data_IF_369061675869
#
_entry.id   IF_369061675869
#
_cell.length_a   1.000
_cell.length_b   1.000
_cell.length_c   1.000
_cell.angle_alpha   90.00
_cell.angle_beta   90.00
_cell.angle_gamma   90.00
#
_symmetry.space_group_name_H-M   'P 1'
#
loop_
_entity.id
_entity.type
_entity.pdbx_description
1 polymer ?
#
# COMPACT_ATOMS: atom_id res chain seq x y z
N UNK A 1 -1.44 -13.44 -4.80
CA UNK A 1 -1.18 -12.23 -5.18
C UNK A 1 -0.94 -11.81 -6.76
N UNK A 2 -1.58 -10.64 -6.80
CA UNK A 2 -1.32 -9.93 -8.54
C UNK A 2 -1.10 -8.78 -8.14
N UNK A 3 -0.20 -8.50 -9.47
CA UNK A 3 0.06 -6.53 -9.21
C UNK A 3 0.26 -6.11 -10.82
N UNK A 4 0.35 -4.90 -10.75
CA UNK A 4 0.38 -4.41 -11.89
C UNK A 4 1.43 -3.60 -12.01
N UNK A 5 2.57 -3.57 -10.84
CA UNK A 5 3.56 -2.42 -10.62
C UNK A 5 2.94 -0.97 -10.66
N UNK A 6 1.95 -0.77 -10.67
CA UNK A 6 1.84 0.98 -11.18
C UNK A 6 0.84 1.46 -10.41
N UNK A 7 0.62 0.99 -8.86
CA UNK A 7 -0.07 1.55 -7.68
C UNK A 7 -1.30 0.56 -7.81
N UNK A 8 -2.06 -0.63 -8.52
CA UNK A 8 -2.73 -1.98 -8.25
C UNK A 8 -2.57 -3.35 -8.00
N UNK A 9 -2.90 -3.62 -7.25
CA UNK A 9 -3.04 -5.29 -7.01
C UNK A 9 -3.83 -5.60 -5.85
N UNK A 10 -3.70 -7.30 -5.89
CA UNK A 10 -5.07 -7.60 -5.46
C UNK A 10 -4.22 -8.84 -4.52
N UNK A 11 -5.59 -9.20 -3.58
CA UNK A 11 -4.64 -10.86 -2.63
C UNK A 11 -6.17 -11.08 -2.91
N UNK A 12 -5.89 -12.68 -2.69
CA UNK A 12 -6.83 -13.76 -3.19
C UNK A 12 -6.37 -14.74 -2.18
N UNK A 13 -7.47 -15.54 -1.69
CA UNK A 13 -7.48 -17.01 -0.94
C UNK A 13 -8.33 -17.78 -1.14
N UNK A 14 -7.86 -19.34 -1.57
CA UNK A 14 -8.78 -20.12 -1.74
C UNK A 14 -8.23 -21.37 -1.65
N UNK A 15 -9.22 -22.13 -1.20
CA UNK A 15 -8.89 -24.06 -0.96
C UNK A 15 -9.28 -24.66 -2.50
N UNK A 16 -8.90 -25.60 -2.66
CA UNK A 16 -9.39 -26.47 -3.45
C UNK A 16 -8.61 -28.11 -3.27
N UNK A 17 -9.14 -28.40 -4.02
CA UNK A 17 -8.98 -30.49 -3.93
C UNK A 17 -7.07 -30.61 -4.37
N UNK A 18 -6.61 -29.78 -5.13
CA UNK A 18 -5.53 -29.66 -5.70
C UNK A 18 -4.64 -28.31 -5.54
N UNK A 19 -3.41 -28.46 -5.46
CA UNK A 19 -2.37 -27.22 -5.21
C UNK A 19 -2.90 -26.32 -6.51
N UNK A 20 -3.05 -26.43 -7.86
CA UNK A 20 -3.30 -25.91 -9.24
C UNK A 20 -4.28 -25.78 -9.04
N UNK A 21 -5.95 -26.04 -8.68
CA UNK A 21 -6.90 -25.53 -8.24
C UNK A 21 -6.91 -24.43 -7.71
N UNK A 22 -6.73 -24.73 -6.11
CA UNK A 22 -6.37 -24.10 -5.62
C UNK A 22 -5.59 -22.43 -5.45
N UNK A 23 -4.47 -22.53 -6.54
CA UNK A 23 -3.94 -21.35 -7.24
C UNK A 23 -4.96 -20.54 -8.05
N UNK A 24 -5.50 -21.53 -9.21
CA UNK A 24 -6.12 -20.65 -9.80
C UNK A 24 -7.71 -19.95 -9.00
N UNK A 25 -7.93 -20.80 -8.23
CA UNK A 25 -9.34 -19.90 -7.42
C UNK A 25 -8.66 -18.48 -6.81
N UNK A 26 -7.08 -19.07 -6.20
CA UNK A 26 -6.97 -17.84 -5.05
C UNK A 26 -6.93 -16.76 -6.50
N UNK A 27 -5.99 -16.97 -7.38
CA UNK A 27 -6.05 -15.82 -8.90
C UNK A 27 -7.13 -15.37 -9.14
N UNK A 28 -8.11 -15.89 -9.42
CA UNK A 28 -9.70 -15.30 -9.60
C UNK A 28 -10.27 -14.17 -8.45
N UNK A 29 -9.71 -14.74 -7.11
CA UNK A 29 -10.34 -13.78 -5.97
C UNK A 29 -9.20 -12.57 -6.33
N UNK A 30 -8.14 -12.74 -6.20
CA UNK A 30 -7.34 -11.35 -5.86
C UNK A 30 -7.74 -10.57 -7.03
N UNK A 31 -8.32 -11.27 -8.72
CA UNK A 31 -8.29 -9.99 -9.54
C UNK A 31 -9.98 -8.91 -8.72
N UNK A 32 -11.04 -9.98 -8.39
CA UNK A 32 -12.71 -9.72 -7.49
C UNK A 32 -11.77 -8.94 -6.55
N UNK A 33 -10.79 -8.47 -5.69
CA UNK A 33 -10.42 -7.89 -5.08
C UNK A 33 -9.11 -6.98 -5.00
N UNK A 34 -9.18 -6.11 -5.99
CA UNK A 34 -8.27 -5.42 -6.57
C UNK A 34 -8.21 -3.96 -5.42
N UNK A 35 -7.09 -3.44 -5.01
CA UNK A 35 -7.22 -1.95 -4.63
C UNK A 35 -6.13 -1.18 -5.42
N UNK A 36 -6.65 -0.25 -5.62
CA UNK A 36 -5.85 1.18 -6.01
C UNK A 36 -5.26 1.90 -5.45
N UNK A 37 -3.93 2.80 -5.95
CA UNK A 37 -3.79 3.62 -4.40
C UNK A 37 -2.58 4.53 -5.95
N UNK A 38 -2.71 5.71 -5.42
CA UNK A 38 -1.77 6.57 -5.68
C UNK A 38 -1.14 6.64 -4.80
N UNK A 39 0.50 6.53 -5.94
CA UNK A 39 1.78 6.89 -6.05
C UNK A 39 2.28 7.97 -6.16
N UNK A 40 2.76 8.62 -5.27
CA UNK A 40 3.61 9.37 -4.81
C UNK A 40 4.98 9.85 -6.49
N UNK A 41 4.50 10.73 -6.98
CA UNK A 41 5.41 10.67 -8.91
C UNK A 41 5.76 9.65 -9.35
N UNK A 42 4.67 8.87 -9.06
CA UNK A 42 5.21 7.45 -9.71
C UNK A 42 5.42 5.88 -8.86
N UNK A 43 6.18 6.30 -7.87
CA UNK A 43 6.89 5.18 -7.38
C UNK A 43 7.22 5.23 -5.92
N UNK A 44 6.55 6.29 -5.13
CA UNK A 44 6.67 6.55 -3.58
C UNK A 44 5.78 6.70 -3.19
N UNK A 45 5.61 6.42 -1.44
CA UNK A 45 4.69 7.00 -0.65
C UNK A 45 4.71 8.58 -0.27
N UNK A 46 3.82 9.13 -0.48
CA UNK A 46 3.26 10.42 -0.47
C UNK A 46 3.63 11.00 1.23
N UNK A 47 3.09 10.18 2.18
CA UNK A 47 3.49 10.80 3.91
C UNK A 47 3.25 9.27 4.46
N UNK A 48 3.70 9.65 5.69
CA UNK A 48 4.01 8.48 6.52
C UNK A 48 2.67 8.28 7.57
N UNK A 49 2.70 7.14 7.42
CA UNK A 49 1.04 6.12 7.70
C UNK A 49 1.27 5.30 8.83
N UNK A 50 0.19 5.05 10.00
CA UNK A 50 0.81 3.69 10.62
C UNK A 50 -0.70 3.10 10.31
N UNK A 51 -1.54 2.00 10.42
CA UNK A 51 -2.41 0.98 10.51
C UNK A 51 -2.40 -0.37 11.48
N UNK A 52 -3.31 0.05 12.18
CA UNK A 52 -3.57 -1.30 12.85
C UNK A 52 -5.33 -2.49 12.26
N UNK A 53 -4.78 -3.43 12.27
CA UNK A 53 -5.74 -4.76 11.53
C UNK A 53 -5.90 -6.02 12.00
N UNK A 54 -6.46 -5.96 13.10
CA UNK A 54 -6.73 -6.80 14.51
C UNK A 54 -5.63 -6.60 15.16
N UNK A 55 -4.75 -8.00 15.08
CA UNK A 55 -3.28 -7.96 16.14
C UNK A 55 -2.25 -7.53 15.46
N UNK A 56 -2.35 -7.23 14.08
CA UNK A 56 -1.38 -7.19 13.58
C UNK A 56 -1.37 -5.24 13.38
N UNK A 57 -0.14 -5.13 13.22
CA UNK A 57 0.12 -3.07 13.34
C UNK A 57 1.01 -3.22 12.14
N UNK A 58 1.01 -2.37 11.18
CA UNK A 58 1.43 -2.06 10.08
C UNK A 58 2.29 -0.37 10.02
N UNK A 59 3.54 0.02 9.64
CA UNK A 59 4.11 1.48 9.53
C UNK A 59 4.43 1.75 8.21
N UNK A 60 4.26 2.89 7.50
CA UNK A 60 5.02 3.35 6.30
C UNK A 60 5.84 4.68 6.73
N UNK A 61 6.96 5.00 6.36
CA UNK A 61 7.35 6.01 6.27
C UNK A 61 7.96 6.35 4.62
N UNK A 62 7.72 7.80 4.33
CA UNK A 62 8.18 8.23 3.15
C UNK A 62 9.85 8.15 3.20
N UNK A 63 10.60 7.88 2.14
CA UNK A 63 11.85 8.57 2.05
C UNK A 63 11.82 9.44 0.67
N UNK A 64 13.16 10.03 0.27
CA UNK A 64 12.93 11.00 -0.93
C UNK A 64 13.35 9.63 -2.01
N UNK A 65 13.00 9.90 -3.35
CA UNK A 65 12.90 9.35 -4.62
C UNK A 65 14.44 8.84 -4.75
N UNK A 66 14.57 7.56 -5.17
CA UNK A 66 15.48 7.21 -5.42
C UNK A 66 16.87 6.32 -4.16
N UNK A 67 16.10 6.31 -2.82
CA UNK A 67 16.62 5.82 -1.72
C UNK A 67 16.48 4.34 -1.05
N UNK A 68 15.94 3.73 -2.40
CA UNK A 68 15.06 2.23 -2.13
C UNK A 68 14.47 2.02 -0.85
N UNK A 69 14.09 0.46 -1.03
CA UNK A 69 13.08 0.15 0.22
C UNK A 69 13.83 -0.31 1.20
N UNK A 70 13.15 -0.25 2.65
CA UNK A 70 13.90 -1.10 3.75
C UNK A 70 12.40 -1.91 4.08
N UNK A 71 12.79 -3.21 3.94
CA UNK A 71 11.42 -3.85 4.59
C UNK A 71 11.60 -5.02 4.74
N UNK A 72 11.46 -5.94 5.12
CA UNK A 72 11.20 -7.71 5.22
C UNK A 72 10.78 -8.14 3.93
N UNK A 73 11.35 -9.53 3.36
CA UNK A 73 11.06 -9.54 1.85
C UNK A 73 9.82 -10.30 1.46
N UNK A 74 8.99 -10.64 2.69
CA UNK A 74 7.57 -10.65 2.21
C UNK A 74 6.75 -9.62 1.81
N UNK A 75 7.27 -8.58 2.72
CA UNK A 75 6.77 -6.98 1.86
C UNK A 75 7.31 -6.64 1.16
N UNK A 76 8.48 -6.35 0.96
CA UNK A 76 8.72 -6.22 -0.68
C UNK A 76 8.16 -7.10 -1.97
N UNK A 77 7.80 -8.44 -1.52
CA UNK A 77 7.09 -8.69 -2.65
C UNK A 77 5.86 -7.83 -2.70
N UNK A 78 5.01 -7.37 -1.63
CA UNK A 78 3.94 -6.43 -2.06
C UNK A 78 4.35 -5.32 -2.40
N UNK A 79 4.95 -5.03 -1.84
CA UNK A 79 5.49 -3.21 -2.74
C UNK A 79 5.74 -3.30 -4.13
N UNK A 80 6.54 -4.40 -4.56
CA UNK A 80 6.45 -4.53 -6.08
C UNK A 80 5.34 -4.35 -6.81
N UNK A 81 4.27 -5.53 -6.32
CA UNK A 81 3.33 -5.74 -6.92
C UNK A 81 2.29 -4.38 -7.26
N UNK A 82 2.34 -3.36 -6.40
CA UNK A 82 2.24 -2.10 -6.00
C UNK A 82 2.56 -1.00 -6.61
N UNK A 83 3.95 -1.02 -7.17
CA UNK A 83 4.80 -0.32 -8.08
C UNK A 83 5.75 0.20 -6.83
N UNK A 84 6.18 0.14 -5.36
CA UNK A 84 6.36 1.02 -4.62
C UNK A 84 7.75 1.02 -4.00
N UNK A 85 8.43 2.05 -4.23
CA UNK A 85 10.18 1.38 -4.48
C UNK A 85 10.85 2.23 -3.54
N UNK A 86 10.35 3.42 -3.11
CA UNK A 86 10.72 4.02 -1.75
C UNK A 86 10.17 3.98 -0.56
N UNK A 87 10.28 3.19 0.23
CA UNK A 87 9.89 3.82 1.17
C UNK A 87 10.10 2.83 2.43
N UNK A 88 10.44 3.31 3.90
CA UNK A 88 10.73 2.26 5.39
C UNK A 88 9.39 1.43 5.11
N UNK A 89 9.10 0.56 5.68
CA UNK A 89 8.15 -0.51 5.78
C UNK A 89 8.37 -1.55 7.25
N UNK A 90 7.86 -1.54 8.60
CA UNK A 90 7.95 -2.63 9.26
C UNK A 90 6.50 -2.75 9.34
N UNK A 91 6.53 -3.97 10.49
CA UNK A 91 5.25 -4.71 11.17
C UNK A 91 5.78 -4.80 12.62
N UNK A 92 4.80 -5.05 13.59
CA UNK A 92 4.33 -5.45 14.73
C UNK A 92 3.41 -6.30 15.16
N UNK A 93 3.07 -6.68 16.18
CA UNK A 93 2.35 -7.57 16.66
C UNK A 93 2.55 -8.56 15.71
N UNK A 94 1.45 -9.32 15.57
CA UNK A 94 1.20 -10.89 15.00
C UNK A 94 2.05 -10.77 13.71
N UNK A 95 2.55 -11.58 13.52
CA UNK A 95 3.25 -12.22 12.28
C UNK A 95 2.74 -13.13 11.39
N UNK A 96 1.04 -13.15 11.80
CA UNK A 96 0.49 -14.11 10.64
C UNK A 96 0.03 -13.51 9.25
N UNK A 97 0.51 -13.88 8.41
CA UNK A 97 0.94 -13.73 6.64
C UNK A 97 -0.70 -13.35 6.08
N UNK A 98 -1.80 -13.68 6.56
CA UNK A 98 -3.03 -13.33 6.54
C UNK A 98 -3.76 -12.07 7.23
N UNK A 99 -3.32 -12.03 8.42
CA UNK A 99 -3.72 -10.60 9.06
C UNK A 99 -2.40 -9.39 8.24
N UNK A 100 -1.46 -9.63 8.52
CA UNK A 100 -0.29 -9.01 7.71
C UNK A 100 -0.55 -8.04 6.42
N UNK A 101 -0.95 -9.28 5.56
CA UNK A 101 -0.88 -8.79 4.68
C UNK A 101 -2.27 -8.11 4.31
N UNK A 102 -3.16 -8.17 4.78
CA UNK A 102 -4.71 -7.88 4.96
C UNK A 102 -4.45 -6.02 5.82
N UNK A 103 -3.59 -6.22 6.64
CA UNK A 103 -3.23 -5.18 7.57
C UNK A 103 -2.65 -3.78 5.88
N UNK A 104 -1.57 -4.32 4.93
CA UNK A 104 -0.98 -3.62 4.59
C UNK A 104 -2.06 -2.77 3.39
N UNK A 105 -2.83 -3.98 2.82
CA UNK A 105 -3.27 -3.67 1.48
C UNK A 105 -4.72 -2.59 2.39
N UNK A 106 -5.09 -2.43 3.08
CA UNK A 106 -6.16 -1.88 4.30
C UNK A 106 -5.22 -0.35 4.21
N UNK A 107 -4.01 -0.44 4.78
CA UNK A 107 -3.11 0.65 5.35
C UNK A 107 -2.60 1.48 4.20
N UNK A 108 -1.95 0.88 2.85
CA UNK A 108 -2.05 1.62 1.45
C UNK A 108 -3.29 1.82 0.80
N UNK A 109 -4.34 1.29 0.87
CA UNK A 109 -5.80 1.93 0.43
C UNK A 109 -6.41 2.95 1.06
N UNK A 110 -6.66 3.00 2.39
CA UNK A 110 -6.82 4.29 3.28
C UNK A 110 -5.99 5.63 3.72
N UNK A 111 -4.59 5.36 3.15
CA UNK A 111 -3.54 6.58 3.42
C UNK A 111 -2.90 6.79 2.02
N UNK A 112 -2.78 5.85 0.99
CA UNK A 112 -2.05 6.59 -0.19
C UNK A 112 -3.28 7.58 -1.06
N UNK A 113 -3.92 8.60 -0.43
CA UNK A 113 -4.69 9.73 -1.29
C UNK A 113 -3.27 11.00 -1.54
N UNK A 114 -4.25 11.20 -2.60
CA UNK A 114 -3.47 12.43 -3.62
C UNK A 114 -3.50 13.35 -2.48
N UNK A 115 -2.43 14.96 -2.65
CA UNK A 115 -1.93 16.10 -2.02
C UNK A 115 -4.36 16.37 -2.29
N UNK A 116 -4.02 16.46 -4.06
CA UNK A 116 -5.69 17.06 -3.90
C UNK A 116 -6.91 16.29 -3.48
N UNK A 117 -6.70 15.17 -2.79
CA UNK A 117 -7.91 14.26 -2.73
C UNK A 117 -7.90 14.83 -1.57
N UNK A 118 -6.93 14.81 -0.71
CA UNK A 118 -6.98 15.37 1.15
C UNK A 118 -7.01 16.96 0.55
N UNK A 119 -6.65 17.96 0.06
CA UNK A 119 -7.17 19.28 -0.35
C UNK A 119 -8.62 19.23 -0.09
N UNK A 120 -9.12 19.00 -1.55
CA UNK A 120 -10.84 18.20 -1.17
C UNK A 120 -11.70 18.00 0.22
N UNK A 121 -10.65 16.78 0.75
CA UNK A 121 -11.74 16.31 2.15
C UNK A 121 -11.44 17.15 2.32
N UNK A 122 -10.38 18.08 2.89
CA UNK A 122 -10.32 19.34 4.32
C UNK A 122 -10.72 20.82 3.81
N UNK A 123 -11.23 21.07 2.41
CA UNK A 123 -11.45 21.64 2.17
C UNK A 123 -10.33 23.03 1.72
N UNK A 124 -9.22 22.81 2.05
CA UNK A 124 -7.91 23.65 2.07
C UNK A 124 -7.31 23.65 1.07
N UNK A 125 -6.84 24.80 0.40
CA UNK A 125 -6.18 24.80 -0.27
C UNK A 125 -5.11 24.27 -0.27
N UNK A 126 -4.38 23.72 -1.51
CA UNK A 126 -3.33 22.85 -1.66
C UNK A 126 -2.11 24.21 -2.29
N UNK A 127 -1.14 24.48 -1.50
CA UNK A 127 -0.07 24.88 -1.89
C UNK A 127 1.52 23.75 -2.00
N UNK A 128 1.79 24.31 -2.94
CA UNK A 128 2.95 23.72 -3.54
C UNK A 128 4.23 24.76 -3.64
N UNK A 129 5.49 24.11 -2.12
CA UNK A 129 6.77 24.82 -1.89
C UNK A 129 7.51 23.77 -2.45
N UNK A 130 8.35 24.11 -3.38
CA UNK A 130 9.56 23.22 -3.74
C UNK A 130 9.14 21.46 -4.00
N UNK A 131 8.07 21.23 -4.14
CA UNK A 131 7.39 19.82 -4.58
C UNK A 131 7.15 19.34 -3.01
N UNK A 132 7.11 20.05 -2.08
CA UNK A 132 6.02 20.20 -0.87
C UNK A 132 5.05 20.39 -0.72
N UNK A 133 4.21 19.66 -0.32
CA UNK A 133 2.36 19.76 -0.36
C UNK A 133 2.29 20.68 0.96
N UNK A 134 1.20 21.53 1.14
CA UNK A 134 1.20 22.80 2.60
C UNK A 134 -0.50 22.62 2.07
N UNK A 135 -1.39 22.12 3.36
CA UNK A 135 -2.38 22.85 3.03
C UNK A 135 -2.71 24.01 3.90
N UNK A 136 -3.21 24.88 3.61
CA UNK A 136 -3.46 26.29 3.86
C UNK A 136 -4.97 26.57 4.51
N UNK A 137 -4.87 27.10 5.72
CA UNK A 137 -6.37 27.24 6.29
C UNK A 137 -6.12 29.17 5.57
N UNK A 138 -7.10 29.84 4.83
CA UNK A 138 -7.37 31.12 4.68
C UNK A 138 -8.56 31.45 6.16
#
# INVERSE_FOLDING_TARGET
MVGSGTGTAGLGYARGNSVPEAMALAKTKAFKNLVSIELWRGNNIGANFSVRYKKSYVFFKARKAGSGRSCGYNMGVLLDAFGVQDCIMGHGGSDNPHTLYRAIFKALRDHTRSPEQVSRMLGRKLFNRAGAFYYTNE
#
